data_IF_751495393556
#
_entry.id   IF_751495393556
#
_cell.length_a   1.000
_cell.length_b   1.000
_cell.length_c   1.000
_cell.angle_alpha   90.00
_cell.angle_beta   90.00
_cell.angle_gamma   90.00
#
_symmetry.space_group_name_H-M   'P 1'
#
loop_
_entity.id
_entity.type
_entity.pdbx_description
1 polymer ?
#
# COMPACT_ATOMS: atom_id res chain seq x y z
N UNK A 1 -6.18 -3.15 -5.60
CA UNK A 1 -5.23 -3.65 -4.01
C UNK A 1 -6.48 -4.83 -3.71
N UNK A 2 -5.93 -5.14 -2.42
CA UNK A 2 -6.55 -6.35 -2.06
C UNK A 2 -5.68 -6.85 -0.51
N UNK A 3 -7.04 -7.22 0.71
CA UNK A 3 -6.34 -7.12 2.00
C UNK A 3 -5.87 -8.55 2.06
N UNK A 4 -5.00 -9.35 2.60
CA UNK A 4 -4.67 -10.69 3.42
C UNK A 4 -3.35 -10.65 4.23
N UNK A 5 -3.49 -11.58 5.18
CA UNK A 5 -3.08 -11.64 6.34
C UNK A 5 -2.52 -10.46 7.18
N UNK A 6 -3.58 -9.07 7.60
CA UNK A 6 -2.71 -7.65 7.82
C UNK A 6 -1.71 -7.34 6.95
N UNK A 7 -1.70 -7.88 5.43
CA UNK A 7 -1.34 -6.81 4.17
C UNK A 7 -2.39 -6.07 3.44
N UNK A 8 -2.02 -5.17 3.33
CA UNK A 8 -2.58 -4.68 1.45
C UNK A 8 -1.42 -4.97 0.59
N UNK A 9 -1.89 -6.04 -0.43
CA UNK A 9 -1.36 -5.90 -1.39
C UNK A 9 -1.84 -5.15 -2.48
N UNK A 10 -1.07 -4.33 -3.90
CA UNK A 10 -1.30 -3.29 -4.52
C UNK A 10 -0.27 -3.86 -5.64
N UNK A 11 -1.09 -3.15 -6.64
CA UNK A 11 -0.23 -3.38 -8.10
C UNK A 11 0.40 -1.78 -8.42
N UNK A 12 1.23 -1.37 -8.55
CA UNK A 12 1.63 -0.04 -8.76
C UNK A 12 2.47 -0.17 -10.61
N UNK A 13 2.29 0.69 -11.25
CA UNK A 13 2.48 0.60 -12.96
C UNK A 13 3.32 1.91 -12.83
N UNK A 14 4.66 2.30 -13.53
CA UNK A 14 5.09 3.37 -14.03
C UNK A 14 4.46 4.60 -14.77
N UNK A 15 4.44 5.37 -13.75
CA UNK A 15 4.07 6.71 -14.89
C UNK A 15 4.48 7.28 -16.22
N UNK A 16 5.40 6.39 -16.61
CA UNK A 16 6.29 6.82 -18.18
C UNK A 16 5.78 5.68 -18.86
N UNK A 17 4.75 5.13 -18.73
CA UNK A 17 3.58 4.67 -19.05
C UNK A 17 3.22 3.22 -20.02
N UNK A 18 4.81 2.80 -19.74
CA UNK A 18 5.06 1.54 -20.97
C UNK A 18 5.76 0.11 -20.45
N UNK A 19 6.28 0.36 -19.24
CA UNK A 19 7.76 -0.73 -19.12
C UNK A 19 7.40 -1.34 -17.41
N UNK A 20 6.70 -0.97 -17.01
CA UNK A 20 6.13 -2.87 -16.14
C UNK A 20 5.10 -2.28 -15.23
N UNK A 21 5.10 -3.06 -14.25
CA UNK A 21 4.04 -3.25 -12.80
C UNK A 21 4.72 -4.17 -12.02
N UNK A 22 4.79 -3.30 -10.46
CA UNK A 22 5.22 -4.28 -9.41
C UNK A 22 3.90 -4.87 -8.37
N UNK A 23 4.33 -5.47 -7.74
CA UNK A 23 3.36 -5.84 -6.54
C UNK A 23 4.50 -5.41 -5.53
N UNK A 24 3.49 -4.88 -4.38
CA UNK A 24 3.79 -4.29 -3.33
C UNK A 24 3.14 -4.86 -2.21
N UNK A 25 3.64 -5.17 -0.97
CA UNK A 25 3.01 -5.70 0.09
C UNK A 25 3.10 -4.79 1.25
N UNK A 26 2.26 -3.81 1.49
CA UNK A 26 1.70 -3.11 2.73
C UNK A 26 1.68 -3.83 3.85
N UNK A 27 2.24 -3.68 4.80
CA UNK A 27 1.71 -3.86 6.53
C UNK A 27 0.96 -2.52 6.67
N UNK A 28 -0.55 -3.60 7.47
CA UNK A 28 -1.48 -2.36 7.47
C UNK A 28 -0.96 -2.04 8.63
N UNK A 29 -0.57 -2.21 9.78
CA UNK A 29 0.08 -1.55 11.11
C UNK A 29 1.15 -0.18 10.44
N UNK A 30 1.82 -0.78 9.38
CA UNK A 30 2.59 0.39 8.84
C UNK A 30 1.70 1.59 8.71
N UNK A 31 0.54 1.13 7.70
CA UNK A 31 -0.11 2.02 7.52
C UNK A 31 -0.91 2.74 8.00
N UNK A 32 -1.80 2.08 8.99
CA UNK A 32 -2.10 3.05 9.93
C UNK A 32 -1.50 3.72 10.93
N UNK A 33 -0.25 3.59 11.54
CA UNK A 33 1.06 4.42 11.98
C UNK A 33 1.21 5.46 11.45
N UNK A 34 1.23 5.40 9.88
CA UNK A 34 1.67 6.37 8.76
C UNK A 34 0.31 7.94 8.98
N UNK A 35 -0.75 7.08 8.93
CA UNK A 35 -1.54 7.73 8.77
C UNK A 35 -1.79 8.85 10.01
N UNK A 36 -1.28 7.69 11.57
CA UNK A 36 -1.57 8.56 12.92
C UNK A 36 -0.47 9.58 13.08
N UNK A 37 1.16 9.20 12.51
CA UNK A 37 2.27 10.34 12.54
C UNK A 37 1.84 11.45 11.74
N UNK A 38 1.00 11.64 10.78
CA UNK A 38 0.34 12.68 9.73
C UNK A 38 -0.45 13.24 10.68
N UNK A 39 -1.58 13.09 11.25
CA UNK A 39 -2.13 13.44 12.24
C UNK A 39 -1.61 14.34 13.56
N UNK A 40 -0.62 13.44 13.95
CA UNK A 40 -0.07 14.19 15.13
C UNK A 40 1.04 15.06 14.62
N UNK A 41 1.55 15.28 13.59
CA UNK A 41 2.30 16.15 13.22
C UNK A 41 1.98 17.55 12.88
N UNK A 42 0.45 17.64 12.21
CA UNK A 42 -0.58 18.79 12.19
C UNK A 42 -0.82 19.32 13.54
N UNK A 43 -1.42 18.44 14.37
CA UNK A 43 -1.51 18.42 16.05
C UNK A 43 -0.39 19.17 16.50
N UNK A 44 0.54 18.87 16.05
CA UNK A 44 2.07 19.93 16.40
C UNK A 44 1.99 20.99 15.90
N UNK A 45 1.10 21.40 15.14
CA UNK A 45 0.95 22.68 14.67
C UNK A 45 2.42 23.18 13.61
N UNK A 46 2.77 21.92 13.05
CA UNK A 46 3.54 21.82 11.93
C UNK A 46 2.71 22.05 10.24
N UNK A 47 2.78 22.87 9.27
CA UNK A 47 3.15 22.42 8.07
C UNK A 47 0.96 23.36 7.96
N UNK A 48 0.78 22.77 6.80
CA UNK A 48 -0.77 22.92 6.80
C UNK A 48 -1.16 21.65 6.65
N UNK A 49 -2.76 21.56 6.65
CA UNK A 49 -3.56 20.48 6.62
C UNK A 49 -3.13 19.12 5.54
N UNK A 50 -2.74 19.85 3.88
CA UNK A 50 -2.34 19.51 2.80
C UNK A 50 -3.61 18.63 2.00
N UNK A 51 -4.64 19.81 2.01
CA UNK A 51 -5.77 19.13 0.89
C UNK A 51 -6.47 19.91 0.20
N UNK A 52 -5.45 21.17 -0.41
CA UNK A 52 -5.79 22.09 -1.12
C UNK A 52 -6.76 21.84 -2.16
N UNK A 53 -7.17 21.02 -2.93
CA UNK A 53 -7.47 20.11 -4.42
C UNK A 53 -9.55 20.27 -3.59
N UNK A 54 -9.34 20.16 -2.72
CA UNK A 54 -11.00 20.40 -1.71
C UNK A 54 -10.87 21.57 -0.71
N UNK A 55 -10.33 22.60 -0.77
CA UNK A 55 -10.09 23.60 -0.23
C UNK A 55 -9.68 23.98 1.02
N UNK A 56 -8.95 23.00 1.55
CA UNK A 56 -8.88 22.52 2.95
C UNK A 56 -7.24 22.62 3.12
N UNK A 57 -6.43 23.43 2.80
CA UNK A 57 -5.16 23.86 3.28
C UNK A 57 -5.15 24.53 4.28
N UNK A 58 -5.52 25.31 5.30
CA UNK A 58 -5.13 26.20 6.45
C UNK A 58 -4.03 26.14 6.95
N UNK A 59 -3.12 26.29 7.87
CA UNK A 59 -2.32 25.88 8.67
C UNK A 59 -2.73 25.20 9.68
N UNK A 60 -2.04 24.27 10.26
CA UNK A 60 -2.47 23.32 11.07
C UNK A 60 -2.58 23.87 12.69
N UNK A 61 -3.22 23.56 13.46
CA UNK A 61 -3.60 24.44 14.77
C UNK A 61 -3.15 23.37 15.65
N UNK A 62 -1.81 24.01 16.77
CA UNK A 62 -1.44 23.49 17.66
C UNK A 62 -2.36 22.52 18.91
N UNK A 63 -2.74 21.55 18.57
CA UNK A 63 -3.69 20.87 19.74
C UNK A 63 -2.38 20.21 20.92
N UNK A 64 -1.29 19.87 20.82
CA UNK A 64 -0.42 19.03 21.25
C UNK A 64 -0.96 18.54 22.62
N UNK A 65 -1.17 19.31 23.16
CA UNK A 65 -1.65 19.21 24.95
C UNK A 65 -2.85 18.24 25.35
N UNK A 66 -3.88 17.75 24.02
CA UNK A 66 -4.20 17.04 24.18
C UNK A 66 -4.16 15.60 23.54
N UNK A 67 -4.31 14.16 24.15
CA UNK A 67 -3.92 12.83 23.90
C UNK A 67 -4.24 12.45 22.87
N UNK A 68 -3.84 11.87 21.62
CA UNK A 68 -4.37 11.16 20.98
C UNK A 68 -4.19 9.62 20.25
N UNK A 69 -4.72 8.93 20.39
CA UNK A 69 -4.99 7.60 20.79
C UNK A 69 -4.98 7.15 18.79
N UNK A 70 -4.25 6.31 18.50
CA UNK A 70 -3.63 5.15 17.60
C UNK A 70 -5.31 5.19 16.58
N UNK A 71 -6.38 5.14 17.51
CA UNK A 71 -8.13 4.92 17.44
C UNK A 71 -8.48 5.71 17.07
N UNK A 72 -7.50 7.36 16.72
CA UNK A 72 -8.17 8.25 16.93
C UNK A 72 -9.46 8.39 15.45
N UNK A 73 -10.51 8.75 15.38
CA UNK A 73 -11.49 9.57 14.17
C UNK A 73 -11.92 10.93 14.03
N UNK A 74 -10.59 11.35 14.32
CA UNK A 74 -10.64 12.79 14.40
C UNK A 74 -9.86 13.29 12.93
N UNK A 75 -10.59 14.56 12.29
CA UNK A 75 -10.32 14.76 11.15
C UNK A 75 -8.88 14.21 10.36
N UNK A 76 -8.89 13.46 9.67
CA UNK A 76 -7.62 13.08 8.80
C UNK A 76 -7.39 14.42 7.93
N UNK A 77 -5.11 14.29 7.88
CA UNK A 77 -4.99 15.03 7.29
C UNK A 77 -4.42 15.08 6.05
N UNK A 78 -3.55 15.49 5.18
CA UNK A 78 -3.78 15.22 3.20
C UNK A 78 -2.38 14.31 4.10
N UNK A 79 -1.47 14.86 4.56
CA UNK A 79 -0.02 14.57 5.31
C UNK A 79 0.84 14.58 3.90
N UNK A 80 2.11 14.59 4.14
CA UNK A 80 3.63 14.62 3.43
C UNK A 80 4.57 13.42 3.32
N UNK A 81 4.21 12.51 4.69
CA UNK A 81 4.74 11.46 5.19
C UNK A 81 4.16 10.28 4.40
N UNK A 82 5.18 9.62 3.45
CA UNK A 82 4.00 8.50 2.62
C UNK A 82 5.09 7.25 3.41
N UNK A 83 3.64 5.86 3.15
CA UNK A 83 3.91 4.67 3.28
C UNK A 83 5.01 4.23 2.37
N UNK A 84 6.09 3.75 2.46
CA UNK A 84 7.30 3.36 1.79
C UNK A 84 7.31 1.31 1.79
N UNK A 85 7.87 1.34 0.24
CA UNK A 85 7.83 -0.36 0.27
C UNK A 85 8.34 -1.03 -0.43
N UNK A 86 9.22 -1.74 -0.69
CA UNK A 86 10.12 -2.22 -1.92
C UNK A 86 9.21 -3.15 -2.45
N UNK A 87 8.83 -3.16 -3.56
CA UNK A 87 8.46 -4.16 -4.38
C UNK A 87 8.80 -5.61 -4.22
N UNK A 88 7.88 -6.52 -3.98
CA UNK A 88 7.97 -7.77 -3.82
C UNK A 88 8.18 -8.76 -5.66
N UNK A 89 7.53 -8.26 -6.38
CA UNK A 89 7.61 -8.65 -7.70
C UNK A 89 7.71 -7.33 -8.37
N UNK A 90 8.41 -7.44 -9.85
CA UNK A 90 8.63 -6.57 -10.80
C UNK A 90 8.44 -7.08 -11.90
N UNK A 91 7.59 -6.47 -12.99
CA UNK A 91 7.63 -7.14 -14.39
C UNK A 91 7.85 -5.96 -15.37
N UNK A 92 8.78 -6.39 -16.09
CA UNK A 92 9.52 -5.03 -16.93
C UNK A 92 8.87 -4.74 -18.19
N UNK A 93 7.59 -5.88 -18.51
CA UNK A 93 7.19 -5.78 -20.23
C UNK A 93 5.73 -6.64 -19.94
N UNK A 94 5.16 -5.93 -18.60
CA UNK A 94 3.80 -6.66 -17.97
C UNK A 94 3.11 -5.33 -17.29
N UNK A 95 2.04 -5.01 -17.91
CA UNK A 95 0.77 -4.19 -17.15
C UNK A 95 -0.20 -5.22 -16.95
N UNK A 96 -0.06 -5.01 -15.08
CA UNK A 96 -0.78 -5.90 -14.34
C UNK A 96 -2.08 -4.64 -14.10
N UNK A 97 -3.70 -5.30 -14.27
CA UNK A 97 -4.48 -4.36 -13.99
C UNK A 97 -5.54 -4.88 -13.19
N UNK A 98 -5.12 -6.11 -12.17
CA UNK A 98 -6.20 -6.34 -11.43
C UNK A 98 -5.19 -7.64 -10.62
N UNK A 99 -5.87 -7.50 -9.21
CA UNK A 99 -5.13 -8.40 -7.86
C UNK A 99 -5.94 -8.50 -7.33
N UNK A 100 -6.06 -10.11 -6.71
CA UNK A 100 -6.49 -10.68 -5.10
C UNK A 100 -5.87 -11.48 -5.04
N UNK A 101 -5.49 -11.76 -3.54
CA UNK A 101 -4.82 -12.79 -2.53
C UNK A 101 -5.34 -13.35 -1.62
N UNK A 102 -5.21 -14.85 -1.59
CA UNK A 102 -6.01 -15.43 -0.47
C UNK A 102 -4.98 -16.14 0.09
N UNK A 103 -5.51 -16.46 1.36
CA UNK A 103 -4.53 -18.00 1.91
C UNK A 103 -4.93 -19.22 1.26
N UNK A 104 -4.10 -20.44 1.13
CA UNK A 104 -4.64 -21.10 0.28
C UNK A 104 -3.37 -22.15 1.41
N UNK A 105 -4.17 -23.41 1.95
CA UNK A 105 -2.55 -24.32 2.63
C UNK A 105 -1.68 -24.23 3.21
N UNK A 106 -1.73 -22.25 3.93
CA UNK A 106 -1.07 -21.68 4.77
C UNK A 106 -0.39 -21.22 4.48
N UNK A 107 -0.27 -21.22 2.37
CA UNK A 107 0.23 -19.90 1.90
C UNK A 107 -0.62 -19.19 1.33
N UNK A 108 0.36 -17.69 0.94
CA UNK A 108 -0.45 -16.67 0.31
C UNK A 108 -0.46 -16.64 -1.52
N UNK A 109 -1.59 -16.85 -1.75
CA UNK A 109 -1.85 -17.35 -3.62
C UNK A 109 -1.92 -15.60 -3.71
N UNK A 110 -1.12 -15.05 -4.30
CA UNK A 110 -1.83 -14.03 -5.42
C UNK A 110 -1.84 -14.46 -6.83
N UNK A 111 -2.57 -13.59 -6.89
CA UNK A 111 -3.61 -13.39 -8.35
C UNK A 111 -3.74 -12.44 -9.44
N UNK A 112 -3.09 -12.16 -10.29
CA UNK A 112 -2.76 -10.86 -10.98
C UNK A 112 -3.11 -11.54 -12.33
N UNK A 113 -4.53 -9.83 -13.05
CA UNK A 113 -5.04 -10.14 -14.48
C UNK A 113 -3.42 -9.34 -15.34
N UNK A 114 -3.61 -9.37 -16.39
CA UNK A 114 -2.56 -8.97 -17.35
C UNK A 114 -3.90 -7.99 -18.56
N UNK A 115 -2.90 -6.37 -18.87
CA UNK A 115 -3.98 -5.96 -19.61
C UNK A 115 -4.00 -6.90 -21.05
N UNK A 116 -2.91 -8.21 -20.89
CA UNK A 116 -3.10 -8.93 -22.16
C UNK A 116 -4.51 -9.62 -22.20
N UNK A 117 -4.78 -9.95 -20.83
CA UNK A 117 -5.75 -11.21 -20.31
C UNK A 117 -5.31 -12.18 -19.84
N UNK A 118 -3.65 -12.47 -19.59
CA UNK A 118 -3.35 -13.54 -18.77
C UNK A 118 -3.86 -13.52 -17.65
N UNK A 119 -3.49 -14.56 -16.94
CA UNK A 119 -3.35 -14.45 -15.27
C UNK A 119 -2.28 -14.81 -15.21
N UNK A 120 -1.44 -14.20 -14.31
CA UNK A 120 -0.47 -14.85 -13.40
C UNK A 120 -0.58 -15.15 -12.19
N UNK A 121 -0.10 -16.26 -11.39
CA UNK A 121 -0.87 -17.08 -10.11
C UNK A 121 1.15 -16.81 -9.24
N UNK A 122 1.22 -16.09 -8.49
CA UNK A 122 2.31 -16.53 -7.33
C UNK A 122 1.99 -17.00 -5.80
N UNK A 123 3.05 -17.56 -5.51
CA UNK A 123 2.77 -18.47 -3.90
C UNK A 123 4.09 -17.91 -2.99
N UNK A 124 3.44 -16.77 -2.00
CA UNK A 124 3.98 -17.31 -1.38
C UNK A 124 3.96 -17.29 -0.10
N UNK A 125 5.49 -18.49 0.77
CA UNK A 125 5.83 -19.44 1.80
C UNK A 125 6.11 -18.24 2.72
N UNK A 126 5.41 -18.51 4.38
CA UNK A 126 5.59 -17.93 5.86
C UNK A 126 7.40 -18.63 5.56
N UNK A 127 8.09 -18.56 4.63
CA UNK A 127 9.76 -19.13 5.35
C UNK A 127 10.75 -17.59 5.66
N UNK A 128 11.23 -17.91 6.58
CA UNK A 128 12.35 -16.68 6.96
C UNK A 128 12.91 -16.54 6.19
N UNK A 129 13.67 -15.86 5.25
CA UNK A 129 14.40 -15.68 4.25
C UNK A 129 13.85 -16.57 2.71
N UNK A 130 13.60 -15.78 1.77
CA UNK A 130 13.53 -16.18 0.59
C UNK A 130 12.39 -16.46 -0.02
N UNK A 131 11.24 -16.08 -0.56
CA UNK A 131 10.77 -16.35 -1.11
C UNK A 131 10.59 -17.11 -2.67
N UNK A 132 10.31 -18.40 -2.79
CA UNK A 132 10.70 -19.58 -4.09
C UNK A 132 9.49 -19.10 -4.81
N UNK A 133 10.29 -18.22 -6.05
CA UNK A 133 9.34 -18.04 -6.86
C UNK A 133 8.95 -18.86 -8.02
N UNK A 134 7.46 -19.35 -8.44
CA UNK A 134 7.04 -20.41 -9.61
C UNK A 134 5.87 -19.63 -10.26
N UNK A 135 6.35 -19.34 -11.50
CA UNK A 135 5.24 -19.16 -12.16
C UNK A 135 4.38 -19.87 -13.25
N UNK A 136 3.40 -20.44 -12.54
CA UNK A 136 2.71 -21.17 -13.58
C UNK A 136 1.85 -20.71 -14.54
N UNK A 137 1.50 -21.00 -15.45
CA UNK A 137 0.90 -20.90 -16.72
C UNK A 137 -0.40 -21.33 -16.18
N UNK A 138 -1.33 -20.50 -16.44
CA UNK A 138 -2.75 -21.27 -16.67
C UNK A 138 -3.09 -21.84 -18.06
N UNK A 139 -2.90 -23.33 -18.19
CA UNK A 139 -3.47 -23.97 -19.26
C UNK A 139 -4.78 -23.76 -19.38
#
# INVERSE_FOLDING_TARGET
MTEVDGHLVGIFTDDEGKRGSAICFFQLEKIRLTFWYNIDRCRGGTDTIGLPHIGRDSKCINKSHLPLSEDTCQLGVGGTIEVTQFASIQFKERLLTAIDARIVLKKTLVIAGTNGGEIIQEIQSKTAAGAFFEVMPLM
#
